data_IF_843427707916
#
_entry.id   IF_843427707916
#
_cell.length_a   1.000
_cell.length_b   1.000
_cell.length_c   1.000
_cell.angle_alpha   90.00
_cell.angle_beta   90.00
_cell.angle_gamma   90.00
#
_symmetry.space_group_name_H-M   'P 1'
#
loop_
_entity.id
_entity.type
_entity.pdbx_description
1 polymer ?
#
# COMPACT_ATOMS: atom_id res chain seq x y z
N UNK A 1 -3.56 -5.14 11.47
CA UNK A 1 -3.71 -3.50 10.68
C UNK A 1 -2.89 -3.48 9.85
N UNK A 2 -1.58 -2.83 9.69
CA UNK A 2 -0.56 -2.43 8.93
C UNK A 2 -0.29 -3.64 8.02
N UNK A 3 0.42 -5.13 8.49
CA UNK A 3 0.61 -5.95 8.18
C UNK A 3 -0.30 -6.59 7.33
N UNK A 4 -1.57 -6.20 7.46
CA UNK A 4 -3.02 -6.90 7.04
C UNK A 4 -2.85 -6.25 5.71
N UNK A 5 -3.26 -5.47 5.81
CA UNK A 5 -3.10 -4.12 4.65
C UNK A 5 -2.04 -4.19 3.38
N UNK A 6 -0.73 -4.82 3.56
CA UNK A 6 0.25 -5.06 2.92
C UNK A 6 0.11 -6.12 2.39
N UNK A 7 -0.29 -7.25 3.13
CA UNK A 7 -1.06 -8.71 2.15
C UNK A 7 -2.25 -8.15 1.02
N UNK A 8 -2.65 -7.46 2.25
CA UNK A 8 -3.61 -7.51 1.14
C UNK A 8 -3.72 -6.55 -0.32
N UNK A 9 -2.78 -5.36 -0.21
CA UNK A 9 -1.75 -4.95 -1.40
C UNK A 9 -1.25 -6.12 -1.72
N UNK A 10 -0.29 -6.96 -1.77
CA UNK A 10 0.46 -8.03 -2.52
C UNK A 10 -0.58 -9.01 -3.07
N UNK A 11 -1.84 -9.34 -2.54
CA UNK A 11 -2.72 -10.22 -2.98
C UNK A 11 -3.64 -9.22 -4.10
N UNK A 12 -3.86 -7.74 -4.00
CA UNK A 12 -4.58 -7.06 -5.10
C UNK A 12 -3.38 -7.12 -6.52
N UNK A 13 -2.02 -7.19 -6.16
CA UNK A 13 -1.52 -6.71 -7.08
C UNK A 13 -0.86 -8.16 -8.34
N UNK A 14 -1.07 -9.24 -7.05
CA UNK A 14 -1.22 -10.71 -7.91
C UNK A 14 -2.37 -11.13 -9.06
N UNK A 15 -3.73 -10.65 -8.05
CA UNK A 15 -4.72 -10.26 -9.29
C UNK A 15 -4.86 -9.29 -10.75
N UNK A 16 -4.00 -8.01 -10.54
CA UNK A 16 -3.74 -7.53 -11.35
C UNK A 16 -2.87 -7.79 -12.19
N UNK A 17 -1.39 -8.52 -11.89
CA UNK A 17 -0.86 -9.32 -12.90
C UNK A 17 -1.58 -10.43 -13.60
N UNK A 18 -2.12 -11.41 -13.06
CA UNK A 18 -3.12 -12.15 -13.49
C UNK A 18 -4.01 -12.14 -14.47
N UNK A 19 -4.81 -10.50 -14.25
CA UNK A 19 -5.71 -10.43 -14.99
C UNK A 19 -5.02 -9.74 -16.25
N UNK A 20 -4.06 -8.55 -16.09
CA UNK A 20 -3.24 -8.21 -17.44
C UNK A 20 -2.30 -9.80 -18.32
N UNK A 21 -1.90 -10.23 -18.13
CA UNK A 21 -1.61 -11.49 -18.51
C UNK A 21 -2.88 -12.48 -19.29
N UNK A 22 -3.70 -12.62 -18.67
CA UNK A 22 -5.14 -12.68 -19.37
C UNK A 22 -5.69 -12.08 -20.12
N UNK A 23 -5.44 -10.81 -20.54
CA UNK A 23 -5.97 -9.53 -21.40
C UNK A 23 -4.83 -9.71 -22.61
N UNK A 24 -3.22 -9.34 -22.28
CA UNK A 24 -3.01 -8.58 -23.26
C UNK A 24 -2.42 -10.17 -23.83
N UNK A 25 -1.91 -11.29 -23.51
CA UNK A 25 -1.65 -12.34 -23.95
C UNK A 25 -2.41 -13.39 -24.99
N UNK A 26 -3.79 -13.70 -24.08
CA UNK A 26 -4.74 -14.15 -25.16
C UNK A 26 -6.06 -13.15 -25.70
N UNK A 27 -6.26 -12.32 -25.14
CA UNK A 27 -7.84 -11.78 -25.76
C UNK A 27 -6.95 -10.90 -26.90
N UNK A 28 -6.11 -9.78 -26.48
CA UNK A 28 -5.50 -9.01 -27.97
C UNK A 28 -5.27 -9.74 -28.75
N UNK A 29 -4.64 -11.05 -28.48
CA UNK A 29 -3.70 -12.08 -29.53
C UNK A 29 -5.11 -12.45 -30.42
N UNK A 30 -5.90 -13.07 -30.37
CA UNK A 30 -7.34 -13.38 -31.02
C UNK A 30 -7.71 -12.61 -31.38
N UNK A 31 -8.19 -11.33 -31.35
CA UNK A 31 -8.79 -9.76 -32.11
C UNK A 31 -7.52 -9.67 -33.03
N UNK A 32 -6.45 -9.19 -32.39
CA UNK A 32 -5.74 -8.93 -33.87
C UNK A 32 -5.47 -10.21 -35.10
N UNK A 33 -5.57 -11.46 -34.41
CA UNK A 33 -5.45 -12.51 -35.36
C UNK A 33 -7.23 -12.43 -36.28
N UNK A 34 -7.74 -12.16 -35.49
CA UNK A 34 -9.26 -11.93 -36.36
C UNK A 34 -9.01 -10.62 -37.53
N UNK A 35 -8.34 -9.95 -37.34
CA UNK A 35 -8.61 -8.80 -37.73
C UNK A 35 -7.45 -8.95 -38.79
N UNK A 36 -6.39 -9.59 -38.60
CA UNK A 36 -5.48 -10.16 -39.67
C UNK A 36 -5.98 -11.34 -40.58
N UNK A 37 -7.34 -11.80 -40.40
CA UNK A 37 -7.64 -12.89 -41.07
C UNK A 37 -8.69 -12.54 -41.94
N UNK A 38 -9.48 -10.98 -41.43
CA UNK A 38 -10.54 -10.23 -42.53
C UNK A 38 -9.23 -9.00 -43.55
N UNK A 39 -8.34 -8.71 -43.11
CA UNK A 39 -7.70 -8.09 -44.14
C UNK A 39 -6.93 -8.83 -45.44
N UNK A 40 -6.64 -10.29 -45.04
CA UNK A 40 -6.23 -11.08 -46.15
C UNK A 40 -7.50 -11.24 -47.53
N UNK A 41 -8.62 -10.66 -46.90
CA UNK A 41 -9.55 -11.14 -48.10
C UNK A 41 -9.11 -9.98 -49.28
N UNK A 42 -9.98 -10.73 -50.42
CA UNK A 42 -9.16 -9.98 -51.66
C UNK A 42 -10.73 -9.84 -52.47
N UNK A 43 -10.79 -9.04 -53.66
CA UNK A 43 -11.93 -8.31 -54.14
C UNK A 43 -13.27 -7.75 -53.69
N UNK A 44 -14.28 -8.53 -53.93
CA UNK A 44 -15.50 -8.15 -53.59
C UNK A 44 -15.79 -8.51 -52.02
N UNK A 45 -15.06 -9.57 -51.12
CA UNK A 45 -15.03 -10.08 -50.03
C UNK A 45 -14.42 -9.36 -48.83
N UNK A 46 -13.84 -8.21 -49.61
CA UNK A 46 -12.90 -7.19 -48.86
C UNK A 46 -13.91 -5.88 -48.40
N UNK A 47 -15.08 -6.02 -48.36
CA UNK A 47 -16.29 -5.10 -47.59
C UNK A 47 -15.65 -4.52 -46.33
N UNK A 48 -15.92 -3.69 -46.36
CA UNK A 48 -16.14 -2.92 -44.40
C UNK A 48 -17.27 -3.06 -44.05
N UNK A 49 -17.53 -4.51 -43.14
CA UNK A 49 -18.56 -4.58 -42.81
C UNK A 49 -18.31 -3.80 -41.39
N UNK A 50 -19.95 -4.58 -40.59
CA UNK A 50 -20.23 -4.24 -38.56
C UNK A 50 -18.87 -4.55 -38.64
N UNK A 51 -18.73 -5.67 -38.24
CA UNK A 51 -18.00 -6.32 -38.03
C UNK A 51 -16.26 -6.05 -37.93
N UNK A 52 -16.07 -5.60 -38.88
CA UNK A 52 -14.73 -5.12 -38.47
C UNK A 52 -14.58 -3.99 -37.88
N UNK A 53 -15.69 -3.05 -38.10
CA UNK A 53 -15.95 -1.87 -37.00
C UNK A 53 -15.88 -2.18 -35.77
N UNK A 54 -16.04 -2.93 -35.21
CA UNK A 54 -17.05 -3.55 -33.87
C UNK A 54 -15.46 -4.18 -33.27
N UNK A 55 -14.65 -5.57 -33.97
CA UNK A 55 -12.98 -5.54 -33.79
C UNK A 55 -12.28 -5.00 -33.59
N UNK A 56 -12.67 -3.75 -33.85
CA UNK A 56 -11.54 -2.39 -34.17
C UNK A 56 -12.02 -2.01 -32.48
N UNK A 57 -13.23 -1.38 -32.48
CA UNK A 57 -13.78 -0.96 -31.12
C UNK A 57 -13.41 -2.08 -29.90
N UNK A 58 -13.67 -3.08 -29.84
CA UNK A 58 -12.78 -4.06 -29.21
C UNK A 58 -11.72 -3.85 -28.88
N UNK A 59 -10.22 -4.14 -30.10
CA UNK A 59 -9.52 -4.11 -30.28
C UNK A 59 -9.23 -2.70 -28.84
N UNK A 60 -9.40 -1.41 -29.31
CA UNK A 60 -9.37 -0.35 -28.76
C UNK A 60 -9.87 -0.42 -26.93
N UNK A 61 -11.17 -1.10 -26.43
CA UNK A 61 -11.22 -1.22 -25.37
C UNK A 61 -10.07 -2.18 -24.43
N UNK A 62 -10.08 -3.53 -25.64
CA UNK A 62 -8.82 -3.86 -24.61
C UNK A 62 -7.62 -3.51 -24.30
N UNK A 63 -6.51 -2.72 -24.98
CA UNK A 63 -5.76 -1.64 -24.83
C UNK A 63 -6.22 -0.71 -23.99
N UNK A 64 -7.17 -0.11 -23.58
CA UNK A 64 -8.19 0.64 -22.40
C UNK A 64 -7.68 0.20 -21.23
N UNK A 65 -8.89 -1.04 -21.25
CA UNK A 65 -8.73 -2.51 -19.80
C UNK A 65 -6.69 -2.10 -20.08
N UNK A 66 -5.45 -2.88 -20.62
CA UNK A 66 -4.23 -3.03 -20.32
C UNK A 66 -3.95 -1.73 -19.23
N UNK A 67 -4.39 -0.53 -20.46
CA UNK A 67 -3.61 0.45 -20.14
C UNK A 67 -3.96 0.79 -18.41
N UNK A 68 -5.29 0.75 -17.86
CA UNK A 68 -6.15 0.90 -17.14
C UNK A 68 -5.03 0.11 -15.62
N UNK A 69 -5.26 -1.45 -15.98
CA UNK A 69 -4.32 -2.35 -15.16
C UNK A 69 -3.15 -1.83 -14.81
N UNK A 70 -1.90 -1.49 -16.20
CA UNK A 70 -0.60 -1.21 -15.49
C UNK A 70 -0.87 -0.13 -14.73
N UNK A 71 -1.60 0.89 -14.64
CA UNK A 71 -1.42 2.44 -14.44
C UNK A 71 -1.73 1.66 -12.48
N UNK A 72 -3.00 0.75 -12.54
CA UNK A 72 -2.77 0.72 -11.60
C UNK A 72 -2.64 -0.71 -10.61
N UNK A 73 -1.40 -1.57 -11.33
CA UNK A 73 -0.44 -2.21 -11.11
C UNK A 73 0.36 -1.17 -10.26
N UNK A 74 0.83 0.26 -10.89
CA UNK A 74 2.10 0.93 -10.36
C UNK A 74 1.77 1.90 -9.56
N UNK A 75 0.35 2.24 -9.35
CA UNK A 75 -0.47 2.58 -7.90
C UNK A 75 -0.27 1.31 -6.74
N UNK A 76 -0.57 0.67 -7.24
CA UNK A 76 -0.46 -0.38 -6.14
C UNK A 76 1.41 -0.55 -5.44
N UNK A 77 1.96 -0.87 -6.67
CA UNK A 77 3.36 -0.97 -6.08
C UNK A 77 3.93 0.84 -5.45
N UNK A 78 3.60 1.82 -6.01
CA UNK A 78 3.78 2.86 -5.22
C UNK A 78 2.82 2.99 -3.36
N UNK A 79 1.92 2.42 -3.65
CA UNK A 79 1.24 2.37 -1.82
C UNK A 79 2.22 1.28 -1.36
N UNK A 80 2.09 0.26 -1.91
CA UNK A 80 3.40 -1.24 -1.24
C UNK A 80 5.14 -0.18 -0.73
N UNK A 81 5.08 0.81 -1.65
CA UNK A 81 6.75 1.70 -1.13
C UNK A 81 6.37 2.60 0.13
N UNK A 82 5.24 3.36 0.02
CA UNK A 82 4.86 4.20 1.13
C UNK A 82 4.67 3.17 2.57
N UNK A 83 3.69 2.08 2.36
CA UNK A 83 3.41 1.63 3.64
C UNK A 83 4.76 1.22 3.95
N UNK A 84 5.66 0.55 3.31
CA UNK A 84 6.99 0.30 3.86
C UNK A 84 7.50 1.41 4.75
N UNK A 85 7.41 2.64 4.48
CA UNK A 85 8.34 4.09 4.77
C UNK A 85 7.78 4.39 6.00
N UNK A 86 6.23 4.23 6.29
CA UNK A 86 5.53 4.25 7.43
C UNK A 86 6.03 3.23 8.61
N UNK A 87 6.53 1.78 8.22
CA UNK A 87 6.78 0.91 9.49
C UNK A 87 7.86 1.02 9.49
N UNK A 88 8.96 1.50 8.89
CA UNK A 88 10.47 2.06 8.97
C UNK A 88 10.32 2.95 9.77
N UNK A 89 9.54 4.10 9.67
CA UNK A 89 9.24 5.21 10.58
C UNK A 89 8.59 5.00 12.22
N UNK A 90 7.91 3.94 11.90
CA UNK A 90 6.99 3.17 13.57
C UNK A 90 8.22 2.86 13.94
N UNK A 91 9.53 1.82 13.77
CA UNK A 91 9.75 1.05 14.14
C UNK A 91 10.98 2.16 14.91
N UNK A 92 11.38 2.80 14.19
CA UNK A 92 12.61 3.84 14.06
C UNK A 92 11.49 5.22 15.70
N UNK A 93 10.86 5.55 15.67
CA UNK A 93 9.82 6.29 16.79
C UNK A 93 10.08 5.47 18.23
N UNK A 94 9.18 4.22 17.88
CA UNK A 94 9.35 2.94 18.97
C UNK A 94 10.42 2.87 19.36
N UNK A 95 11.69 2.75 18.84
CA UNK A 95 12.78 2.63 19.75
C UNK A 95 13.30 3.99 20.46
N UNK A 96 13.21 4.81 19.68
CA UNK A 96 13.59 5.90 20.07
C UNK A 96 13.26 6.29 21.82
N UNK A 97 11.86 6.23 21.65
CA UNK A 97 10.62 5.93 22.65
C UNK A 97 10.93 5.02 23.58
N UNK A 98 11.59 3.90 23.09
CA UNK A 98 12.12 2.86 24.58
C UNK A 98 13.82 3.24 25.13
N UNK A 99 14.30 4.23 24.37
CA UNK A 99 15.70 4.53 24.66
C UNK A 99 15.00 5.65 25.79
N UNK A 100 14.05 6.92 25.15
CA UNK A 100 13.89 8.10 26.08
C UNK A 100 13.42 7.46 27.50
N UNK A 101 12.21 6.25 27.25
CA UNK A 101 11.89 5.52 28.79
C UNK A 101 13.28 4.83 29.23
N UNK A 102 14.08 4.26 28.86
CA UNK A 102 15.31 4.12 29.49
C UNK A 102 15.88 5.02 30.12
N UNK A 103 15.99 6.07 29.96
CA UNK A 103 16.85 7.45 30.35
C UNK A 103 16.38 8.08 31.50
N UNK A 104 14.81 7.81 31.15
CA UNK A 104 14.17 8.39 32.38
C UNK A 104 13.72 7.47 33.36
N UNK A 105 13.79 6.54 33.70
CA UNK A 105 14.02 5.42 34.42
C UNK A 105 15.16 5.60 34.98
N UNK A 106 16.38 5.38 34.33
CA UNK A 106 17.66 5.69 35.07
C UNK A 106 17.92 7.05 36.10
N UNK A 107 17.44 8.24 35.49
CA UNK A 107 17.39 9.56 35.96
C UNK A 107 16.65 9.55 36.99
N UNK A 108 15.39 8.90 37.13
CA UNK A 108 14.76 8.72 38.55
C UNK A 108 14.98 7.80 39.38
N UNK A 109 15.56 7.16 39.05
CA UNK A 109 16.53 5.88 40.67
C UNK A 109 17.38 6.72 40.82
N UNK A 110 17.81 7.73 40.24
CA UNK A 110 19.14 8.41 40.81
C UNK A 110 18.58 9.82 41.85
N UNK A 111 17.22 10.23 41.82
CA UNK A 111 16.62 11.15 42.50
C UNK A 111 16.46 10.90 44.00
N UNK A 112 17.16 11.68 45.04
CA UNK A 112 16.87 10.90 46.65
C UNK A 112 14.94 11.46 46.93
N UNK A 113 14.83 10.20 47.26
CA UNK A 113 13.25 10.16 47.80
C UNK A 113 12.54 9.09 46.68
N UNK A 114 13.01 8.45 45.41
CA UNK A 114 12.40 7.56 44.60
C UNK A 114 12.00 6.69 45.12
N UNK A 115 12.37 5.96 46.24
CA UNK A 115 12.88 4.68 46.94
C UNK A 115 11.08 4.61 48.32
N UNK A 116 10.23 6.09 47.85
CA UNK A 116 8.78 5.85 48.92
C UNK A 116 7.87 6.44 47.79
N UNK A 117 7.86 6.90 46.55
CA UNK A 117 6.99 7.34 45.81
C UNK A 117 6.85 6.57 44.59
N UNK A 118 5.71 5.37 44.87
CA UNK A 118 5.12 4.79 44.33
C UNK A 118 3.70 5.17 43.14
N UNK A 119 3.85 6.29 42.74
CA UNK A 119 2.97 7.23 42.38
C UNK A 119 2.98 7.48 40.71
N UNK A 120 3.70 6.48 39.88
CA UNK A 120 4.06 6.20 38.43
C UNK A 120 3.58 4.75 38.32
N UNK A 121 3.09 4.29 37.66
CA UNK A 121 2.48 3.17 36.81
C UNK A 121 3.13 3.47 35.45
N UNK A 122 4.75 3.13 35.47
CA UNK A 122 5.47 3.25 34.63
C UNK A 122 5.47 2.12 33.37
N UNK A 123 4.78 1.99 32.31
CA UNK A 123 4.12 1.70 30.95
C UNK A 123 4.74 2.40 29.87
N UNK A 124 4.97 2.17 29.04
CA UNK A 124 5.66 2.52 27.61
C UNK A 124 4.68 3.32 26.81
N UNK A 125 4.52 4.46 26.60
CA UNK A 125 3.00 5.21 26.43
C UNK A 125 1.95 5.56 26.96
N UNK A 126 1.95 5.21 28.34
CA UNK A 126 1.17 5.69 29.40
C UNK A 126 1.67 6.18 30.78
N UNK A 127 1.81 7.67 30.51
CA UNK A 127 2.19 8.54 31.42
C UNK A 127 0.50 8.62 32.58
N UNK A 128 0.10 7.75 33.20
CA UNK A 128 -1.07 8.15 33.58
C UNK A 128 -1.10 8.77 34.91
N UNK A 129 -1.02 10.08 35.29
CA UNK A 129 -0.65 10.55 36.62
C UNK A 129 -1.94 9.90 37.62
N UNK A 130 -1.38 9.65 38.88
CA UNK A 130 -2.63 9.27 39.81
C UNK A 130 -3.75 10.85 39.84
N UNK A 131 -5.05 10.42 40.01
CA UNK A 131 -5.91 11.50 39.98
C UNK A 131 -5.50 12.68 41.31
N UNK A 132 -4.92 13.61 41.32
CA UNK A 132 -4.67 14.63 42.59
C UNK A 132 -3.53 15.21 42.26
N UNK A 133 -2.50 14.87 41.25
CA UNK A 133 -1.05 14.92 41.29
C UNK A 133 -1.42 16.31 40.61
N UNK A 134 -0.30 17.21 41.58
CA UNK A 134 -0.55 18.66 41.17
C UNK A 134 1.32 18.59 40.72
N UNK A 135 1.59 19.16 39.84
CA UNK A 135 2.67 19.70 38.94
C UNK A 135 3.34 20.88 39.98
N UNK A 136 4.24 20.15 41.03
CA UNK A 136 5.31 21.28 41.94
C UNK A 136 6.00 22.11 40.31
N UNK A 137 5.83 22.76 40.13
CA UNK A 137 6.73 23.65 38.82
C UNK A 137 7.49 24.47 39.81
N UNK A 138 9.32 24.02 39.68
CA UNK A 138 9.99 24.66 40.53
C UNK A 138 10.54 25.96 40.27
N UNK A 139 9.48 27.18 41.12
CA UNK A 139 9.62 28.55 41.56
C UNK A 139 11.04 28.64 41.75
N UNK A 140 11.92 29.33 41.04
CA UNK A 140 13.37 29.65 41.92
C UNK A 140 13.07 30.13 42.98
#
# INVERSE_FOLDING_TARGET
>A
ELRESTDHLQNVRARVANALAATGAAILHVVNECIRLRTTRIGIDLTLDLVEEELQIERGLILDAINQLETFEDQVREQIGIQRGVKENLERDWSDKMVAFRIDEAAYRMLPGSRETVTMLRYPAVARFPEGYVSQAVTN
#
